data_IF_824515870570
#
_entry.id   IF_824515870570
#
_cell.length_a   1.000
_cell.length_b   1.000
_cell.length_c   1.000
_cell.angle_alpha   90.00
_cell.angle_beta   90.00
_cell.angle_gamma   90.00
#
_symmetry.space_group_name_H-M   'P 1'
#
loop_
_entity.id
_entity.type
_entity.pdbx_description
1 polymer ?
#
# COMPACT_ATOMS: atom_id res chain seq x y z
N UNK A 1 -4.86 -43.70 8.30
CA UNK A 1 -5.25 -41.95 7.91
C UNK A 1 -6.75 -42.51 8.73
N UNK A 2 -6.15 -41.55 9.86
CA UNK A 2 -7.90 -41.60 10.99
C UNK A 2 -8.19 -40.54 10.67
N UNK A 3 -9.69 -40.44 11.07
CA UNK A 3 -10.75 -39.14 10.56
C UNK A 3 -10.39 -38.06 11.15
N UNK A 4 -9.25 -38.27 12.17
CA UNK A 4 -9.04 -36.87 13.37
C UNK A 4 -8.38 -36.00 12.30
N UNK A 5 -7.43 -36.41 10.86
CA UNK A 5 -6.48 -35.76 10.48
C UNK A 5 -7.60 -35.05 8.66
N UNK A 6 -8.09 -35.85 8.81
CA UNK A 6 -9.13 -36.05 7.37
C UNK A 6 -10.17 -34.93 8.05
N UNK A 7 -10.71 -34.58 9.02
CA UNK A 7 -11.74 -33.43 9.02
C UNK A 7 -11.12 -32.44 9.09
N UNK A 8 -10.31 -31.84 10.07
CA UNK A 8 -8.85 -30.20 10.05
C UNK A 8 -8.66 -30.00 7.99
N UNK A 9 -8.37 -31.26 7.90
CA UNK A 9 -8.33 -30.92 6.31
C UNK A 9 -9.28 -30.77 5.34
N UNK A 10 -10.50 -31.12 5.44
CA UNK A 10 -11.55 -31.11 4.57
C UNK A 10 -12.05 -29.96 5.09
N UNK A 11 -12.09 -28.80 6.55
CA UNK A 11 -12.60 -27.72 7.21
C UNK A 11 -11.25 -26.43 6.16
N UNK A 12 -10.26 -26.80 6.02
CA UNK A 12 -9.14 -25.78 4.86
C UNK A 12 -9.28 -25.75 4.04
N UNK A 13 -9.68 -27.17 3.32
CA UNK A 13 -10.42 -27.60 2.18
C UNK A 13 -11.36 -26.23 1.72
N UNK A 14 -12.26 -26.57 2.19
CA UNK A 14 -13.74 -26.27 1.78
C UNK A 14 -13.19 -24.76 2.65
N UNK A 15 -12.59 -23.97 3.38
CA UNK A 15 -12.26 -22.71 3.54
C UNK A 15 -12.03 -22.18 2.33
N UNK A 16 -10.74 -22.48 1.71
CA UNK A 16 -10.24 -21.85 0.70
C UNK A 16 -10.86 -21.96 -0.36
N UNK A 17 -11.65 -23.09 -0.59
CA UNK A 17 -12.79 -23.32 -1.66
C UNK A 17 -13.23 -21.94 -1.82
N UNK A 18 -14.80 -22.12 -0.31
CA UNK A 18 -15.21 -20.61 -0.43
C UNK A 18 -14.61 -19.33 -0.55
N UNK A 19 -13.64 -19.26 -0.17
CA UNK A 19 -12.83 -18.01 -0.36
C UNK A 19 -12.47 -17.77 -1.80
N UNK A 20 -12.15 -18.32 -2.51
CA UNK A 20 -12.03 -18.21 -3.95
C UNK A 20 -13.24 -18.21 -5.11
N UNK A 21 -14.08 -18.75 -4.69
CA UNK A 21 -15.54 -18.66 -5.05
C UNK A 21 -16.11 -17.50 -4.74
N UNK A 22 -15.72 -16.98 -3.47
CA UNK A 22 -16.69 -15.38 -3.44
C UNK A 22 -15.58 -14.37 -3.83
N UNK A 23 -13.97 -14.97 -4.39
CA UNK A 23 -13.15 -13.71 -5.17
C UNK A 23 -13.90 -13.57 -6.73
N UNK A 24 -13.67 -14.75 -7.13
CA UNK A 24 -14.83 -15.35 -8.67
C UNK A 24 -16.15 -14.84 -8.29
N UNK A 25 -17.14 -14.91 -7.42
CA UNK A 25 -18.26 -13.56 -7.91
C UNK A 25 -18.33 -12.17 -7.60
N UNK A 26 -17.28 -12.19 -7.01
CA UNK A 26 -16.86 -10.70 -6.79
C UNK A 26 -16.34 -10.14 -7.59
N UNK A 27 -15.24 -10.67 -8.37
CA UNK A 27 -14.82 -10.25 -9.99
C UNK A 27 -15.82 -10.48 -10.69
N UNK A 28 -16.70 -11.43 -10.84
CA UNK A 28 -17.59 -11.10 -11.83
C UNK A 28 -18.72 -10.19 -11.57
N UNK A 29 -19.45 -10.06 -10.55
CA UNK A 29 -20.14 -8.92 -10.07
C UNK A 29 -19.47 -7.14 -10.19
N UNK A 30 -18.38 -7.47 -9.98
CA UNK A 30 -17.57 -6.46 -9.83
C UNK A 30 -17.37 -5.64 -11.48
N UNK A 31 -16.67 -6.72 -12.38
CA UNK A 31 -17.11 -6.35 -13.72
C UNK A 31 -18.26 -6.35 -14.17
N UNK A 32 -19.50 -6.59 -14.12
CA UNK A 32 -20.78 -6.68 -14.37
C UNK A 32 -21.44 -4.71 -14.16
N UNK A 33 -20.96 -4.06 -12.55
CA UNK A 33 -21.61 -3.42 -12.13
C UNK A 33 -20.21 -2.07 -12.47
N UNK A 34 -19.42 -2.57 -13.07
CA UNK A 34 -18.41 -1.83 -13.80
C UNK A 34 -17.95 -1.23 -12.56
N UNK A 35 -17.19 -1.82 -10.91
CA UNK A 35 -16.68 -1.05 -9.41
C UNK A 35 -15.44 -0.72 -10.09
N UNK A 36 -14.69 -1.67 -10.74
CA UNK A 36 -13.26 -0.88 -11.07
C UNK A 36 -13.20 0.86 -11.46
N UNK A 37 -14.47 1.25 -12.75
CA UNK A 37 -14.66 2.21 -12.97
C UNK A 37 -14.02 3.46 -11.76
N UNK A 38 -14.91 2.97 -10.88
CA UNK A 38 -15.06 3.65 -9.27
C UNK A 38 -13.51 3.64 -8.46
N UNK A 39 -12.73 2.72 -8.97
CA UNK A 39 -11.77 2.31 -8.32
C UNK A 39 -11.66 1.79 -7.19
N UNK A 40 -12.70 0.77 -7.05
CA UNK A 40 -13.12 0.35 -5.45
C UNK A 40 -12.37 -1.32 -6.39
N UNK A 41 -11.40 -2.16 -5.70
CA UNK A 41 -10.95 -3.54 -6.14
C UNK A 41 -12.04 -4.63 -5.86
N UNK A 42 -12.19 -5.49 -7.00
CA UNK A 42 -12.76 -6.53 -6.72
C UNK A 42 -13.26 -7.71 -5.45
N UNK A 43 -11.78 -7.30 -5.19
CA UNK A 43 -11.33 -8.09 -3.62
C UNK A 43 -12.92 -7.86 -2.37
N UNK A 44 -12.44 -6.45 -2.39
CA UNK A 44 -13.50 -5.86 -1.36
C UNK A 44 -14.98 -6.17 -1.74
N UNK A 45 -15.31 -6.10 -2.55
CA UNK A 45 -16.82 -6.35 -2.95
C UNK A 45 -17.03 -8.20 -2.89
N UNK A 46 -16.08 -8.56 -3.15
CA UNK A 46 -16.31 -10.30 -2.84
C UNK A 46 -15.55 -9.91 -1.41
N UNK A 47 -15.32 -9.60 -0.43
CA UNK A 47 -15.01 -9.90 1.04
C UNK A 47 -16.34 -9.21 1.65
N UNK A 48 -16.92 -8.17 1.05
CA UNK A 48 -18.25 -7.19 1.66
C UNK A 48 -19.59 -8.50 1.39
N UNK A 49 -19.62 -9.26 0.08
CA UNK A 49 -20.36 -10.07 0.14
C UNK A 49 -20.33 -11.35 0.79
N UNK A 50 -18.87 -11.79 1.09
CA UNK A 50 -18.48 -13.05 2.56
C UNK A 50 -18.89 -12.17 3.91
N UNK A 51 -18.95 -11.19 4.26
CA UNK A 51 -19.58 -10.62 5.72
C UNK A 51 -20.73 -10.69 5.30
N UNK A 52 -21.40 -10.26 4.53
CA UNK A 52 -22.96 -10.57 4.80
C UNK A 52 -23.35 -11.60 4.98
N UNK A 53 -22.49 -12.58 4.17
CA UNK A 53 -23.06 -13.92 4.81
C UNK A 53 -22.38 -15.06 5.70
N UNK A 54 -21.63 -14.40 6.25
CA UNK A 54 -20.80 -14.46 7.66
C UNK A 54 -21.71 -14.42 8.88
N UNK A 55 -21.32 -15.73 9.62
CA UNK A 55 -21.99 -14.89 11.13
C UNK A 55 -21.97 -13.71 11.79
N UNK A 56 -21.05 -13.25 11.68
CA UNK A 56 -20.98 -12.15 12.10
C UNK A 56 -21.25 -10.60 11.73
N UNK A 57 -21.39 -10.75 10.49
CA UNK A 57 -21.63 -9.77 9.39
C UNK A 57 -23.43 -9.55 9.18
N UNK A 58 -24.47 -10.78 9.19
CA UNK A 58 -25.43 -10.51 9.69
C UNK A 58 -26.34 -10.45 7.54
N UNK A 59 -26.99 -11.17 7.44
CA UNK A 59 -28.55 -11.44 7.16
C UNK A 59 -28.83 -12.80 6.60
N UNK A 60 -27.49 -13.82 6.42
CA UNK A 60 -27.85 -15.26 5.87
C UNK A 60 -26.60 -15.80 6.48
N UNK A 61 -26.67 -16.46 7.67
CA UNK A 61 -25.73 -16.88 7.76
C UNK A 61 -25.34 -18.45 7.49
N UNK A 62 -24.69 -17.98 6.26
CA UNK A 62 -24.46 -19.64 4.92
C UNK A 62 -22.87 -19.93 5.08
N UNK A 63 -22.29 -19.65 6.35
CA UNK A 63 -20.55 -19.80 6.70
C UNK A 63 -20.71 -20.45 8.07
N UNK A 64 -20.02 -21.55 8.06
CA UNK A 64 -19.67 -22.25 9.02
C UNK A 64 -18.62 -21.48 10.20
N UNK A 65 -18.83 -21.16 11.89
CA UNK A 65 -17.86 -20.47 12.22
C UNK A 65 -16.68 -21.19 11.99
N UNK A 66 -16.27 -22.79 11.54
CA UNK A 66 -15.26 -23.63 11.51
C UNK A 66 -14.38 -22.93 10.64
N UNK A 67 -15.17 -22.44 9.74
CA UNK A 67 -14.46 -21.57 8.22
C UNK A 67 -14.23 -20.20 8.64
N UNK A 68 -14.73 -19.17 9.51
CA UNK A 68 -14.27 -17.64 9.97
C UNK A 68 -13.10 -17.99 10.55
N UNK A 69 -13.24 -18.83 11.47
CA UNK A 69 -11.67 -19.04 12.78
C UNK A 69 -10.38 -19.37 11.54
N UNK A 70 -10.59 -20.24 10.25
CA UNK A 70 -9.64 -20.16 9.35
C UNK A 70 -9.32 -19.29 8.63
N UNK A 71 -10.16 -18.15 8.35
CA UNK A 71 -10.12 -16.91 7.36
C UNK A 71 -9.68 -16.03 7.86
N UNK A 72 -9.71 -15.93 9.70
CA UNK A 72 -8.90 -14.94 10.88
C UNK A 72 -7.46 -15.14 10.79
N UNK A 73 -7.22 -16.48 10.39
CA UNK A 73 -5.65 -16.88 10.29
C UNK A 73 -5.05 -16.94 9.06
N UNK A 74 -5.88 -16.53 8.10
CA UNK A 74 -5.33 -16.32 6.59
C UNK A 74 -4.85 -14.85 6.44
N UNK A 75 -4.91 -14.07 6.68
CA UNK A 75 -4.31 -12.84 6.61
C UNK A 75 -3.13 -12.66 6.39
N UNK A 76 -2.65 -12.83 8.27
CA UNK A 76 -1.30 -13.27 8.58
C UNK A 76 -0.58 -13.98 7.55
N UNK A 77 -0.74 -15.19 7.32
CA UNK A 77 0.06 -16.08 6.07
C UNK A 77 0.32 -15.68 4.53
N UNK A 78 -1.19 -15.28 4.26
CA UNK A 78 -1.47 -14.46 2.51
C UNK A 78 -0.41 -12.99 2.48
N UNK A 79 -0.32 -12.69 3.38
CA UNK A 79 0.43 -10.93 3.77
C UNK A 79 2.10 -12.04 3.88
N UNK A 80 2.37 -12.57 4.64
CA UNK A 80 3.85 -12.93 4.76
C UNK A 80 4.42 -13.17 3.01
N UNK A 81 3.29 -14.01 2.30
CA UNK A 81 3.57 -14.47 0.69
C UNK A 81 3.66 -13.15 0.07
N UNK A 82 2.71 -12.06 0.14
CA UNK A 82 2.87 -11.00 -0.37
C UNK A 82 4.08 -10.25 -0.12
N UNK A 83 4.57 -9.68 0.97
CA UNK A 83 5.55 -9.40 1.14
C UNK A 83 7.02 -10.71 0.72
N UNK A 84 7.23 -11.90 0.70
CA UNK A 84 7.63 -12.52 0.25
C UNK A 84 8.13 -12.60 -1.27
N UNK A 85 6.91 -11.85 -2.33
CA UNK A 85 7.29 -11.92 -3.78
C UNK A 85 7.75 -10.22 -4.59
N UNK A 86 7.73 -9.29 -3.29
CA UNK A 86 7.73 -7.98 -3.34
C UNK A 86 9.29 -7.55 -4.10
N UNK A 87 10.07 -8.01 -3.56
CA UNK A 87 11.66 -7.86 -3.90
C UNK A 87 11.92 -8.73 -4.97
N UNK A 88 11.78 -9.93 -5.35
CA UNK A 88 12.35 -10.95 -5.90
C UNK A 88 12.11 -10.80 -7.54
N UNK A 89 10.98 -10.09 -7.68
CA UNK A 89 10.93 -9.64 -8.66
C UNK A 89 11.01 -8.49 -9.43
N UNK A 90 11.46 -7.21 -8.89
CA UNK A 90 12.28 -5.95 -9.13
C UNK A 90 13.38 -6.13 -9.53
N UNK A 91 13.92 -5.89 -10.47
CA UNK A 91 15.03 -5.73 -10.96
C UNK A 91 16.21 -4.16 -10.13
N UNK A 92 17.30 -4.34 -9.43
CA UNK A 92 17.61 -3.06 -8.91
C UNK A 92 17.73 -2.31 -9.97
N UNK A 93 17.07 -0.69 -9.88
CA UNK A 93 17.06 0.39 -10.75
C UNK A 93 18.73 1.09 -10.73
N UNK A 94 19.21 1.40 -11.78
CA UNK A 94 20.33 2.18 -12.24
C UNK A 94 20.22 4.05 -12.33
N UNK A 95 20.55 4.55 -11.26
CA UNK A 95 20.54 5.79 -10.51
C UNK A 95 21.30 7.07 -11.23
N UNK A 96 21.49 6.62 -12.41
CA UNK A 96 22.57 7.90 -13.12
C UNK A 96 21.12 8.82 -14.06
N UNK A 97 21.55 9.86 -13.66
CA UNK A 97 20.59 10.99 -13.96
C UNK A 97 19.52 12.13 -13.71
N UNK A 98 18.95 10.73 -12.51
CA UNK A 98 17.26 11.59 -11.92
C UNK A 98 17.31 12.47 -11.08
N UNK A 99 18.33 12.51 -10.44
CA UNK A 99 18.96 13.09 -9.17
C UNK A 99 17.93 14.13 -8.54
N UNK A 100 17.39 15.03 -9.20
CA UNK A 100 16.76 16.41 -9.08
C UNK A 100 15.29 16.05 -8.98
N UNK A 101 14.43 16.01 -9.82
CA UNK A 101 13.13 15.62 -9.83
C UNK A 101 13.04 14.19 -9.07
N UNK A 102 13.62 13.90 -9.06
CA UNK A 102 13.71 12.10 -8.33
C UNK A 102 13.82 12.61 -6.31
N UNK A 103 14.80 14.05 -6.14
CA UNK A 103 14.97 14.61 -4.87
C UNK A 103 13.89 14.82 -4.47
N UNK A 104 13.16 15.90 -5.77
CA UNK A 104 11.79 17.12 -4.82
C UNK A 104 10.78 16.22 -4.84
N UNK A 105 10.78 14.63 -5.53
CA UNK A 105 9.42 13.89 -5.31
C UNK A 105 9.53 12.94 -3.96
N UNK A 106 10.78 12.59 -3.80
CA UNK A 106 11.12 11.78 -2.64
C UNK A 106 10.66 12.79 -1.26
N UNK A 107 10.89 14.08 -1.53
CA UNK A 107 10.74 15.06 0.00
C UNK A 107 9.29 14.91 -0.23
N UNK A 108 9.06 15.00 -1.45
CA UNK A 108 7.16 15.69 -1.03
C UNK A 108 6.93 14.10 -0.20
N UNK A 109 6.88 12.93 -0.96
CA UNK A 109 6.79 11.99 -0.77
C UNK A 109 7.04 11.58 1.05
N UNK A 110 7.83 12.04 1.37
CA UNK A 110 8.79 11.64 3.09
C UNK A 110 7.93 12.98 3.40
N UNK A 111 7.18 14.07 3.40
CA UNK A 111 6.50 14.88 3.97
C UNK A 111 5.29 14.09 3.86
N UNK A 112 4.21 13.84 2.84
CA UNK A 112 3.05 12.86 2.71
C UNK A 112 3.02 12.23 4.01
N UNK A 113 3.78 11.34 4.24
CA UNK A 113 3.81 9.71 4.74
C UNK A 113 4.61 10.47 6.56
N UNK A 114 5.23 11.09 6.94
CA UNK A 114 5.57 11.85 8.16
C UNK A 114 4.41 12.45 8.62
N UNK A 115 4.47 13.27 7.14
CA UNK A 115 2.75 14.81 8.09
C UNK A 115 1.37 13.75 8.37
N UNK A 116 1.16 13.02 7.99
CA UNK A 116 0.31 11.95 8.20
C UNK A 116 0.38 11.25 9.55
N UNK A 117 1.49 10.71 10.16
CA UNK A 117 1.85 10.45 10.86
C UNK A 117 2.49 11.54 12.42
N UNK A 118 2.44 12.64 12.12
CA UNK A 118 2.48 13.90 12.88
C UNK A 118 1.15 14.13 13.13
N UNK A 119 -0.54 14.60 12.46
CA UNK A 119 -1.15 14.86 12.25
C UNK A 119 -2.13 14.18 13.13
N UNK A 120 -1.96 13.10 12.81
CA UNK A 120 -3.21 11.78 13.34
C UNK A 120 -2.18 11.85 14.84
N UNK A 121 -1.09 11.93 14.97
CA UNK A 121 -0.82 12.01 16.59
C UNK A 121 -0.96 13.32 17.34
N UNK A 122 -1.46 14.29 16.83
CA UNK A 122 -1.68 15.27 17.38
C UNK A 122 -3.29 15.59 17.63
N UNK A 123 -4.12 14.76 16.43
CA UNK A 123 -5.47 14.47 16.75
C UNK A 123 -5.78 13.72 17.80
N UNK A 124 -5.25 12.40 18.03
CA UNK A 124 -4.95 11.62 18.63
C UNK A 124 -5.09 11.98 20.06
N UNK A 125 -3.45 13.15 20.75
CA UNK A 125 -3.32 13.56 21.72
C UNK A 125 -4.07 14.70 22.20
N UNK A 126 -4.89 15.07 20.95
CA UNK A 126 -5.46 16.70 21.73
C UNK A 126 -6.58 16.61 21.63
N UNK A 127 -7.46 15.58 20.83
CA UNK A 127 -8.89 14.96 20.68
C UNK A 127 -9.51 14.29 21.24
N UNK A 128 -8.72 13.35 20.31
CA UNK A 128 -9.38 11.48 20.88
C UNK A 128 -8.81 10.81 21.62
N UNK A 129 -7.90 10.86 22.50
CA UNK A 129 -7.56 10.50 23.33
C UNK A 129 -8.65 11.41 24.50
N UNK A 130 -8.17 12.64 24.89
CA UNK A 130 -8.49 13.50 26.28
C UNK A 130 -10.40 12.83 26.00
N UNK A 131 -11.12 12.95 24.83
CA UNK A 131 -12.55 13.19 24.84
C UNK A 131 -12.93 11.54 24.65
N UNK A 132 -12.14 10.72 23.69
CA UNK A 132 -13.02 8.95 23.98
C UNK A 132 -11.80 8.15 23.99
N UNK A 133 -10.66 8.28 25.01
CA UNK A 133 -9.77 7.61 25.55
C UNK A 133 -9.30 6.45 24.64
N UNK A 134 -9.00 6.36 23.41
CA UNK A 134 -8.71 6.03 22.30
C UNK A 134 -7.26 5.27 22.69
N UNK A 135 -7.05 4.50 21.95
CA UNK A 135 -5.18 4.25 22.33
C UNK A 135 -4.44 5.10 21.47
N UNK A 136 -2.92 5.77 21.79
CA UNK A 136 -2.14 6.47 21.32
C UNK A 136 -1.73 6.08 20.20
N UNK A 137 -1.24 4.28 20.07
CA UNK A 137 -1.05 3.56 18.76
C UNK A 137 -1.92 3.58 17.63
N UNK A 138 -3.23 4.35 17.90
CA UNK A 138 -4.29 4.32 16.69
C UNK A 138 -3.72 5.80 16.06
N UNK A 139 -2.71 6.27 16.23
CA UNK A 139 -2.70 7.40 15.55
C UNK A 139 -1.78 6.79 14.24
N UNK A 140 -1.66 5.35 14.10
CA UNK A 140 -0.14 5.43 12.81
C UNK A 140 -1.62 4.28 12.11
N UNK A 141 -2.61 4.69 12.39
CA UNK A 141 -3.51 3.12 11.59
C UNK A 141 -3.14 4.43 10.08
N UNK A 142 -3.78 5.55 10.68
CA UNK A 142 -3.66 6.59 9.31
C UNK A 142 -2.75 6.17 7.96
N UNK A 143 -1.26 6.27 8.25
CA UNK A 143 -0.25 5.68 7.63
C UNK A 143 -0.65 4.41 6.94
N UNK A 144 -0.23 3.54 7.91
CA UNK A 144 -0.66 2.32 7.39
C UNK A 144 -1.46 1.90 6.27
N UNK A 145 -2.76 3.05 6.31
CA UNK A 145 -4.69 2.28 5.49
C UNK A 145 -3.78 3.43 3.94
N UNK A 146 -3.41 4.58 4.35
CA UNK A 146 -3.47 5.81 3.15
C UNK A 146 -2.11 5.23 2.46
N UNK A 147 -1.36 4.99 3.18
CA UNK A 147 0.00 4.92 2.33
C UNK A 147 0.17 3.48 2.02
N UNK A 148 0.22 2.84 2.95
CA UNK A 148 0.12 1.60 2.53
C UNK A 148 -0.97 0.60 2.39
N UNK A 149 -1.90 0.71 2.14
CA UNK A 149 -3.40 0.33 1.61
C UNK A 149 -3.42 -0.87 2.65
N UNK A 150 -4.20 -1.39 1.86
CA UNK A 150 -5.12 -2.89 2.73
C UNK A 150 -3.88 -4.15 3.49
N UNK A 151 -2.59 -4.07 2.17
CA UNK A 151 -1.42 -5.20 2.59
C UNK A 151 -0.71 -4.38 3.41
N UNK A 152 -0.47 -3.11 3.70
CA UNK A 152 0.06 -3.16 4.99
C UNK A 152 -0.85 -2.99 6.15
N UNK A 153 -2.00 -2.51 5.98
CA UNK A 153 -2.85 -2.32 6.93
C UNK A 153 -3.25 -3.90 7.52
N UNK A 154 -3.36 -5.22 6.57
CA UNK A 154 -3.37 -6.97 7.28
C UNK A 154 -1.70 -7.27 7.43
N UNK A 155 -1.22 -6.32 7.39
CA UNK A 155 0.23 -6.39 8.28
C UNK A 155 0.45 -5.82 9.46
N UNK A 156 -0.12 -4.62 9.42
CA UNK A 156 0.62 -4.29 10.99
C UNK A 156 -0.83 -4.79 11.93
N UNK A 157 -2.11 -5.09 11.33
CA UNK A 157 -3.28 -5.97 12.31
C UNK A 157 -2.78 -6.19 13.90
N UNK A 158 -2.32 -7.59 13.49
CA UNK A 158 -2.15 -7.89 14.83
C UNK A 158 -0.85 -7.21 15.51
N UNK A 159 -0.07 -6.89 15.03
CA UNK A 159 1.08 -5.67 16.05
C UNK A 159 0.04 -4.75 16.75
N UNK A 160 -1.44 -3.84 15.98
CA UNK A 160 -1.59 -3.11 16.70
C UNK A 160 -2.82 -3.92 18.06
N UNK A 161 -3.06 -5.09 17.69
CA UNK A 161 -4.09 -5.66 18.75
C UNK A 161 -3.34 -6.26 19.74
N UNK A 162 -1.95 -6.70 19.81
CA UNK A 162 -0.69 -6.61 20.56
C UNK A 162 -0.64 -5.59 21.64
N UNK A 163 -0.59 -4.46 21.31
CA UNK A 163 -0.59 -3.00 21.39
C UNK A 163 -1.85 -2.09 21.69
N UNK A 164 -2.53 -2.80 22.12
CA UNK A 164 -4.30 -2.73 22.85
C UNK A 164 -5.36 -1.69 21.71
N UNK A 165 -5.11 -2.22 20.44
CA UNK A 165 -6.15 -1.49 19.67
C UNK A 165 -6.57 -2.92 18.87
N UNK A 166 -7.62 -3.00 19.91
CA UNK A 166 -8.83 -4.04 19.59
C UNK A 166 -9.21 -3.83 18.51
N UNK A 167 -9.50 -4.99 17.32
CA UNK A 167 -9.82 -5.45 16.01
C UNK A 167 -8.55 -4.36 15.22
N UNK A 168 -7.30 -4.27 15.59
CA UNK A 168 -6.92 -3.28 14.68
C UNK A 168 -6.41 -3.64 13.19
N UNK A 169 -6.63 -4.93 12.82
CA UNK A 169 -6.29 -5.19 11.62
C UNK A 169 -7.41 -5.09 10.78
N UNK A 170 -9.07 -5.39 11.17
CA UNK A 170 -10.06 -4.91 10.78
C UNK A 170 -10.52 -3.40 10.31
N UNK A 171 -9.83 -2.61 11.70
CA UNK A 171 -10.15 -1.07 11.42
C UNK A 171 -9.19 -0.17 10.13
N UNK A 172 -7.79 -1.13 10.64
CA UNK A 172 -7.07 -0.82 9.63
C UNK A 172 -7.33 -0.70 7.98
N UNK A 173 -8.00 -2.38 7.53
CA UNK A 173 -8.46 -2.43 6.30
C UNK A 173 -10.01 -1.23 6.05
N UNK A 174 -10.51 -1.41 6.74
CA UNK A 174 -11.50 -0.72 6.22
C UNK A 174 -10.90 1.34 6.60
N UNK A 175 -9.95 1.49 7.13
CA UNK A 175 -8.99 2.76 6.60
C UNK A 175 -8.78 2.89 5.32
N UNK A 176 -8.09 1.48 5.21
CA UNK A 176 -7.53 1.45 3.63
C UNK A 176 -8.69 1.37 2.56
N UNK A 177 -9.80 1.10 2.82
CA UNK A 177 -10.71 1.29 2.24
C UNK A 177 -11.31 2.98 1.98
N UNK A 178 -11.69 3.00 2.69
CA UNK A 178 -11.95 4.88 2.79
C UNK A 178 -10.81 5.64 2.48
N UNK A 179 -9.24 5.16 2.22
CA UNK A 179 -8.07 5.90 1.76
C UNK A 179 -8.89 5.95 0.49
N UNK A 180 -8.76 4.68 0.07
CA UNK A 180 -8.74 4.17 -1.73
C UNK A 180 -10.06 4.76 -2.10
N UNK A 181 -10.86 5.24 -1.34
CA UNK A 181 -12.50 5.95 -1.98
C UNK A 181 -11.99 7.32 -2.22
N UNK A 182 -11.30 7.87 -1.29
CA UNK A 182 -11.15 9.31 -0.97
C UNK A 182 -10.18 10.06 -2.09
N UNK A 183 -9.40 8.72 -2.47
CA UNK A 183 -8.31 8.82 -3.72
C UNK A 183 -8.89 8.85 -5.16
N UNK A 184 -9.90 7.87 -5.37
CA UNK A 184 -10.84 8.12 -6.40
C UNK A 184 -11.88 9.29 -6.75
N UNK A 185 -12.50 9.40 -5.57
CA UNK A 185 -13.46 10.29 -5.70
C UNK A 185 -13.30 11.83 -5.52
N UNK A 186 -12.16 12.14 -4.12
CA UNK A 186 -11.60 13.47 -4.26
C UNK A 186 -10.73 13.86 -5.12
N UNK A 187 -9.30 12.64 -5.46
CA UNK A 187 -8.62 13.15 -6.38
C UNK A 187 -8.90 13.10 -7.45
N UNK A 188 -9.97 12.35 -8.22
CA UNK A 188 -10.72 12.78 -9.38
C UNK A 188 -11.53 14.32 -9.19
N UNK A 189 -12.22 14.59 -8.52
CA UNK A 189 -12.85 15.89 -8.10
C UNK A 189 -11.13 17.23 -8.58
N UNK A 190 -10.16 16.49 -7.60
CA UNK A 190 -9.02 17.79 -7.82
C UNK A 190 -8.65 17.78 -9.70
N UNK A 191 -8.80 16.40 -10.41
CA UNK A 191 -7.98 16.58 -11.31
C UNK A 191 -9.01 17.14 -12.62
N UNK A 192 -10.67 16.97 -12.47
CA UNK A 192 -10.93 18.14 -13.12
C UNK A 192 -11.15 19.41 -12.25
N UNK A 193 -10.82 20.17 -11.28
CA UNK A 193 -10.87 21.34 -10.87
C UNK A 193 -9.44 21.98 -11.11
N UNK A 194 -8.60 20.89 -11.82
CA UNK A 194 -7.35 20.97 -12.17
C UNK A 194 -7.29 21.21 -14.10
N UNK A 195 -8.16 20.98 -14.65
CA UNK A 195 -8.35 21.40 -15.77
C UNK A 195 -9.19 22.48 -15.56
N UNK A 196 -10.51 22.78 -14.89
CA UNK A 196 -10.72 24.01 -15.08
C UNK A 196 -9.87 25.07 -14.74
N UNK A 197 -8.96 25.33 -14.09
CA UNK A 197 -7.81 26.05 -13.91
C UNK A 197 -6.94 26.05 -14.60
N UNK A 198 -6.58 25.24 -15.67
CA UNK A 198 -5.81 24.86 -16.85
C UNK A 198 -4.01 24.95 -15.75
N UNK A 199 -4.32 23.98 -14.83
CA UNK A 199 -3.06 23.53 -14.14
C UNK A 199 -2.25 22.29 -14.51
N UNK A 200 -3.27 21.48 -15.83
CA UNK A 200 -2.80 20.50 -16.48
C UNK A 200 -1.60 21.05 -17.31
N UNK A 201 -0.79 20.03 -17.79
CA UNK A 201 0.16 20.38 -18.65
C UNK A 201 -0.64 20.68 -19.84
N UNK A 202 -0.19 21.88 -21.42
CA UNK A 202 -1.16 21.91 -22.45
C UNK A 202 -1.13 20.46 -23.29
N UNK A 203 -2.18 20.23 -23.83
CA UNK A 203 -2.27 19.46 -24.86
C UNK A 203 -1.59 20.18 -25.87
N UNK A 204 -1.19 19.14 -27.40
CA UNK A 204 -0.76 19.54 -28.10
C UNK A 204 -1.75 20.90 -28.84
N UNK A 205 -3.09 20.27 -29.42
CA UNK A 205 -3.79 21.94 -29.82
C UNK A 205 -3.75 22.95 -29.16
N UNK A 206 -3.88 22.81 -27.54
CA UNK A 206 -3.71 24.04 -27.03
C UNK A 206 -2.42 24.92 -27.56
N UNK A 207 -1.20 24.36 -26.93
CA UNK A 207 0.03 24.49 -27.26
C UNK A 207 0.29 24.67 -28.50
N UNK A 208 -0.62 24.60 -29.99
CA UNK A 208 -0.64 25.03 -31.25
C UNK A 208 -1.64 25.95 -31.27
N UNK A 209 -2.72 26.44 -30.37
CA UNK A 209 -3.38 27.57 -30.57
C UNK A 209 -2.79 28.59 -29.26
N UNK A 210 -1.83 28.25 -28.74
CA UNK A 210 -1.37 29.49 -27.81
C UNK A 210 0.03 30.08 -28.35
N UNK A 211 0.77 28.98 -29.40
CA UNK A 211 1.47 29.31 -30.15
C UNK A 211 1.44 30.19 -31.38
N UNK A 212 0.17 30.30 -31.84
CA UNK A 212 -0.68 30.61 -33.09
C UNK A 212 -0.04 30.06 -34.31
N UNK A 213 0.47 28.93 -34.18
CA UNK A 213 0.76 27.95 -35.18
C UNK A 213 -0.51 27.46 -35.66
N UNK A 214 -1.09 27.94 -36.34
CA UNK A 214 -1.78 27.28 -37.82
C UNK A 214 -1.08 26.80 -38.63
N UNK A 215 -1.92 25.24 -38.44
CA UNK A 215 -1.73 24.28 -39.76
C UNK A 215 -0.58 23.87 -40.19
N UNK A 216 -0.04 22.98 -38.85
CA UNK A 216 1.01 21.37 -39.75
C UNK A 216 -0.10 20.17 -39.20
N UNK A 217 -0.33 19.70 -40.57
CA UNK A 217 -1.22 18.11 -40.70
C UNK A 217 -0.35 16.88 -39.80
N UNK A 218 -1.85 15.86 -39.58
CA UNK A 218 -0.74 15.07 -38.44
C UNK A 218 0.08 14.45 -39.22
N UNK A 219 1.23 14.93 -39.24
CA UNK A 219 2.31 13.54 -39.68
C UNK A 219 1.96 13.20 -38.05
N UNK A 220 1.07 11.84 -37.77
CA UNK A 220 1.18 10.89 -37.00
C UNK A 220 2.83 10.13 -37.19
N UNK A 221 3.81 10.60 -36.38
CA UNK A 221 4.97 10.37 -36.14
C UNK A 221 4.58 9.10 -35.44
N UNK A 222 4.77 7.85 -35.91
CA UNK A 222 4.87 6.58 -35.21
C UNK A 222 5.88 6.74 -34.42
N UNK A 223 5.57 6.56 -32.99
CA UNK A 223 6.58 6.57 -32.10
C UNK A 223 6.93 5.43 -32.59
N UNK A 224 7.88 4.99 -32.68
CA UNK A 224 8.76 3.43 -32.74
C UNK A 224 8.43 2.99 -31.34
N UNK A 225 7.64 1.80 -31.67
CA UNK A 225 6.58 1.03 -30.70
C UNK A 225 8.28 0.48 -30.12
N UNK A 226 8.88 1.22 -28.77
CA UNK A 226 9.93 0.46 -28.50
C UNK A 226 9.19 -1.33 -28.62
N UNK A 227 10.17 -1.84 -28.07
CA UNK A 227 9.76 -3.28 -29.02
C UNK A 227 9.48 -3.75 -27.27
N UNK A 228 8.34 -3.96 -27.09
CA UNK A 228 7.37 -4.43 -25.96
C UNK A 228 8.30 -6.10 -25.98
N UNK A 229 9.26 -6.53 -24.91
CA UNK A 229 10.29 -7.40 -24.76
C UNK A 229 9.78 -8.48 -25.38
N UNK A 230 10.06 -9.18 -26.48
CA UNK A 230 9.37 -9.82 -27.27
C UNK A 230 8.52 -11.03 -26.20
N UNK A 231 7.50 -10.85 -26.77
CA UNK A 231 6.31 -11.61 -26.18
C UNK A 231 7.06 -13.59 -25.83
N UNK A 232 8.11 -13.77 -25.15
CA UNK A 232 8.40 -15.29 -25.13
C UNK A 232 7.39 -15.97 -24.62
N UNK A 233 6.03 -16.45 -25.12
CA UNK A 233 5.59 -17.07 -25.68
C UNK A 233 5.61 -18.60 -24.64
N UNK A 234 4.79 -18.30 -23.35
CA UNK A 234 4.56 -19.47 -22.65
C UNK A 234 4.77 -18.74 -20.41
N UNK A 235 3.74 -18.37 -20.21
CA UNK A 235 3.59 -18.83 -18.87
C UNK A 235 3.37 -20.15 -18.23
N UNK A 236 4.41 -20.66 -18.61
CA UNK A 236 4.32 -22.30 -18.48
C UNK A 236 4.30 -22.72 -16.88
N UNK A 237 3.50 -23.47 -16.70
CA UNK A 237 3.43 -24.10 -15.62
C UNK A 237 4.68 -23.84 -14.74
N UNK A 238 5.84 -24.32 -15.37
CA UNK A 238 7.51 -24.29 -14.59
C UNK A 238 7.59 -22.86 -14.33
N UNK A 239 7.55 -22.17 -14.76
CA UNK A 239 7.62 -20.31 -14.63
C UNK A 239 7.11 -20.05 -13.52
N UNK A 240 5.92 -20.63 -13.33
CA UNK A 240 5.07 -20.46 -12.03
C UNK A 240 5.51 -20.64 -11.09
N UNK A 241 5.76 -22.29 -11.13
CA UNK A 241 6.67 -23.09 -9.82
C UNK A 241 7.60 -22.76 -9.42
N UNK A 242 8.82 -22.55 -10.06
CA UNK A 242 10.13 -21.52 -9.75
C UNK A 242 10.09 -20.12 -8.99
N UNK A 243 9.61 -19.43 -9.66
CA UNK A 243 8.41 -18.09 -8.98
C UNK A 243 7.82 -18.03 -7.62
N UNK A 244 7.15 -19.19 -7.51
CA UNK A 244 6.10 -19.53 -6.67
C UNK A 244 7.36 -20.20 -5.21
N UNK A 245 8.50 -21.17 -5.78
CA UNK A 245 9.60 -21.66 -4.82
C UNK A 245 10.71 -20.21 -4.46
N UNK A 246 10.71 -19.58 -5.26
CA UNK A 246 11.30 -18.58 -4.79
C UNK A 246 10.98 -17.29 -3.69
N UNK A 247 9.52 -17.31 -4.07
CA UNK A 247 8.68 -16.33 -2.66
C UNK A 247 8.82 -17.50 -1.80
N UNK A 248 8.60 -18.68 -1.80
CA UNK A 248 8.79 -19.69 -0.48
C UNK A 248 10.16 -19.47 0.17
N UNK A 249 11.26 -19.28 -0.42
CA UNK A 249 12.41 -19.22 -0.01
C UNK A 249 12.60 -18.21 0.88
N UNK A 250 11.85 -16.63 0.23
CA UNK A 250 11.66 -15.80 0.60
C UNK A 250 11.39 -15.65 2.10
N UNK A 251 10.35 -16.33 2.27
CA UNK A 251 9.41 -16.39 3.39
C UNK A 251 10.20 -17.53 4.74
N UNK A 252 10.81 -18.41 3.59
CA UNK A 252 11.48 -19.60 5.02
C UNK A 252 12.89 -18.68 5.42
N UNK A 253 13.57 -17.60 4.47
CA UNK A 253 14.88 -17.05 5.09
C UNK A 253 13.89 -16.39 6.44
N UNK A 254 12.85 -15.36 6.08
CA UNK A 254 12.71 -15.01 6.82
C UNK A 254 12.09 -15.16 7.95
N UNK A 255 11.45 -16.14 8.01
CA UNK A 255 11.08 -17.82 9.30
C UNK A 255 12.40 -18.22 10.00
N UNK A 256 13.29 -18.37 9.61
CA UNK A 256 14.67 -18.32 9.91
C UNK A 256 15.30 -17.01 10.73
N UNK A 257 15.22 -16.23 10.02
CA UNK A 257 15.75 -14.62 10.68
C UNK A 257 15.07 -14.39 11.68
N UNK A 258 13.53 -14.34 11.83
CA UNK A 258 12.95 -14.24 13.31
C UNK A 258 13.17 -15.11 14.12
N UNK A 259 13.24 -16.17 13.99
CA UNK A 259 13.86 -17.51 14.56
C UNK A 259 15.35 -16.98 15.30
N UNK A 260 16.42 -16.59 14.89
CA UNK A 260 17.32 -15.77 15.16
C UNK A 260 17.24 -15.04 16.28
N UNK A 261 16.33 -14.45 15.39
CA UNK A 261 16.18 -12.44 16.17
C UNK A 261 15.58 -13.03 17.63
N UNK A 262 14.30 -13.81 17.89
CA UNK A 262 13.80 -14.10 19.15
C UNK A 262 14.83 -14.70 20.23
N UNK A 263 15.79 -15.78 19.65
CA UNK A 263 17.02 -16.50 20.06
C UNK A 263 18.08 -15.59 20.73
N UNK A 264 18.29 -14.44 19.82
CA UNK A 264 19.73 -13.34 20.33
C UNK A 264 18.48 -12.39 21.37
N UNK A 265 16.72 -11.67 21.40
CA UNK A 265 16.38 -11.08 22.16
C UNK A 265 16.39 -11.91 23.26
N UNK A 266 16.22 -13.19 23.48
CA UNK A 266 16.41 -13.87 24.75
C UNK A 266 17.61 -13.85 25.65
N UNK A 267 18.51 -13.52 24.96
CA UNK A 267 20.16 -13.79 25.65
C UNK A 267 20.14 -12.28 25.72
N UNK A 268 19.69 -11.29 25.55
CA UNK A 268 20.34 -9.77 25.74
C UNK A 268 19.40 -9.55 26.22
N UNK A 269 17.99 -9.95 26.68
CA UNK A 269 17.07 -9.81 27.51
C UNK A 269 16.69 -8.12 27.50
N UNK A 270 15.67 -7.68 28.71
CA UNK A 270 15.12 -6.15 28.53
C UNK A 270 14.51 -5.95 27.83
N UNK A 271 13.89 -4.62 27.79
CA UNK A 271 13.51 -4.20 26.56
C UNK A 271 13.42 -4.50 25.05
N UNK A 272 14.60 -5.31 24.65
CA UNK A 272 14.48 -5.51 23.36
C UNK A 272 13.90 -7.03 23.21
N UNK A 273 13.95 -8.13 24.30
CA UNK A 273 12.76 -9.00 24.25
C UNK A 273 11.88 -8.67 23.94
N UNK A 274 11.30 -8.04 24.49
CA UNK A 274 9.67 -7.38 24.45
C UNK A 274 9.23 -6.75 23.18
N UNK A 275 10.07 -5.98 22.71
CA UNK A 275 10.22 -5.56 21.50
C UNK A 275 10.42 -7.09 20.04
N UNK A 276 11.30 -7.88 20.22
CA UNK A 276 11.37 -9.06 19.38
C UNK A 276 9.78 -9.78 19.33
N UNK A 277 9.20 -10.30 20.60
CA UNK A 277 8.25 -10.93 20.90
C UNK A 277 7.27 -10.06 19.96
N UNK A 278 7.03 -9.13 19.93
CA UNK A 278 6.04 -8.08 19.47
C UNK A 278 6.02 -7.69 18.09
N UNK A 279 6.92 -8.86 17.28
CA UNK A 279 7.59 -8.55 15.85
C UNK A 279 6.88 -9.32 15.24
N UNK A 280 6.03 -8.83 14.19
CA UNK A 280 5.54 -10.19 13.34
C UNK A 280 6.54 -10.78 11.79
N UNK A 281 6.27 -11.91 11.58
CA UNK A 281 7.26 -12.62 10.20
C UNK A 281 7.40 -11.63 9.08
N UNK A 282 6.15 -11.32 8.39
CA UNK A 282 6.29 -10.54 7.55
C UNK A 282 7.35 -9.57 7.40
N UNK A 283 7.91 -8.44 8.11
CA UNK A 283 9.06 -7.81 7.57
C UNK A 283 10.69 -8.69 7.69
N UNK A 284 10.81 -9.44 7.60
CA UNK A 284 11.56 -10.14 7.85
C UNK A 284 11.51 -11.13 6.77
N UNK A 285 10.11 -11.83 6.12
CA UNK A 285 10.27 -12.21 4.82
C UNK A 285 9.98 -11.12 3.31
N UNK A 286 10.14 -9.96 3.84
CA UNK A 286 10.33 -8.91 2.93
C UNK A 286 12.34 -9.19 2.74
N UNK A 287 13.04 -8.96 4.00
CA UNK A 287 14.27 -8.86 3.65
C UNK A 287 14.73 -10.62 3.07
N UNK A 288 14.01 -11.16 3.30
CA UNK A 288 14.33 -12.88 2.70
C UNK A 288 14.16 -12.46 1.15
N UNK A 289 12.88 -12.02 1.06
CA UNK A 289 13.08 -12.12 -0.69
C UNK A 289 14.03 -10.64 -1.06
N UNK A 290 14.53 -9.90 -0.38
CA UNK A 290 15.57 -9.06 -0.99
C UNK A 290 16.87 -9.99 -1.03
N UNK A 291 17.22 -10.54 -0.08
CA UNK A 291 18.00 -11.71 -0.27
C UNK A 291 18.44 -12.74 -1.25
N UNK A 292 16.99 -13.39 -1.80
CA UNK A 292 17.11 -13.47 -2.50
C UNK A 292 16.98 -13.44 -4.06
N UNK A 293 16.41 -11.95 -3.97
CA UNK A 293 16.91 -11.48 -5.33
C UNK A 293 18.70 -11.04 -5.54
N UNK A 294 19.30 -10.57 -4.47
CA UNK A 294 20.94 -10.74 -4.13
C UNK A 294 21.23 -11.65 -4.60
N UNK A 295 20.76 -12.77 -4.36
CA UNK A 295 21.46 -14.12 -4.48
C UNK A 295 21.23 -14.31 -6.20
N UNK A 296 20.53 -14.19 -6.38
CA UNK A 296 20.25 -14.14 -7.82
C UNK A 296 21.11 -13.44 -9.05
N UNK A 297 20.90 -12.50 -8.90
CA UNK A 297 21.89 -11.25 -8.88
C UNK A 297 23.28 -11.56 -8.91
N UNK A 298 23.90 -11.82 -8.10
CA UNK A 298 25.18 -12.50 -7.81
C UNK A 298 25.73 -13.93 -8.25
N UNK A 299 24.60 -14.64 -8.56
CA UNK A 299 24.30 -15.85 -9.31
C UNK A 299 24.76 -15.93 -11.03
N UNK A 300 24.28 -14.78 -11.65
CA UNK A 300 24.12 -14.50 -13.03
C UNK A 300 22.55 -14.56 -13.13
N UNK A 301 21.89 -15.59 -12.17
CA UNK A 301 20.53 -16.15 -12.54
C UNK A 301 19.42 -15.38 -12.44
N UNK A 302 19.35 -14.05 -12.60
CA UNK A 302 18.44 -13.08 -12.20
C UNK A 302 17.19 -13.44 -13.13
N UNK A 303 17.15 -14.11 -14.54
CA UNK A 303 16.32 -14.07 -15.48
C UNK A 303 15.16 -15.49 -14.52
N UNK A 304 15.54 -16.06 -13.70
CA UNK A 304 14.66 -16.98 -12.60
C UNK A 304 13.51 -16.34 -11.89
N UNK A 305 13.67 -14.73 -11.66
CA UNK A 305 12.84 -14.12 -11.05
C UNK A 305 11.83 -13.73 -12.44
N UNK A 306 10.43 -14.25 -12.29
CA UNK A 306 9.85 -13.40 -13.88
C UNK A 306 9.28 -12.42 -13.29
N UNK A 307 9.63 -10.71 -13.24
CA UNK A 307 8.37 -9.86 -12.34
C UNK A 307 6.96 -10.03 -12.64
N UNK A 308 6.54 -10.51 -14.09
CA UNK A 308 4.96 -10.91 -14.32
C UNK A 308 4.58 -11.75 -13.24
N UNK A 309 5.46 -12.99 -13.23
CA UNK A 309 4.53 -14.40 -12.57
C UNK A 309 4.55 -13.59 -10.69
N UNK A 310 5.61 -13.22 -10.36
CA UNK A 310 6.21 -12.49 -8.72
C UNK A 310 4.82 -11.65 -8.42
N UNK A 311 4.41 -10.41 -9.50
CA UNK A 311 3.52 -9.41 -9.60
C UNK A 311 1.94 -10.96 -9.14
N UNK A 312 1.74 -11.01 -10.11
CA UNK A 312 0.69 -12.25 -10.19
C UNK A 312 0.75 -13.18 -8.36
N UNK A 313 1.18 -13.97 -7.72
CA UNK A 313 1.65 -14.22 -6.97
C UNK A 313 1.15 -13.21 -6.06
N UNK A 314 1.60 -12.12 -5.69
CA UNK A 314 1.67 -10.92 -5.14
C UNK A 314 -0.16 -10.37 -4.85
N UNK A 315 -0.52 -10.29 -6.18
CA UNK A 315 -2.32 -10.05 -6.61
C UNK A 315 -3.05 -10.89 -6.11
N UNK A 316 -2.94 -12.27 -6.14
CA UNK A 316 -3.64 -13.12 -5.55
C UNK A 316 -3.70 -13.37 -4.54
N UNK A 317 -2.48 -13.29 -3.50
CA UNK A 317 -2.40 -13.33 -1.94
C UNK A 317 -2.67 -12.08 -1.37
N UNK A 318 -2.61 -10.94 -1.88
CA UNK A 318 -3.61 -9.78 -1.19
C UNK A 318 -4.98 -9.31 -1.94
N UNK A 319 -5.59 -10.46 -2.80
CA UNK A 319 -7.00 -10.42 -3.09
C UNK A 319 -7.51 -11.11 -1.88
N UNK A 320 -6.86 -12.31 -1.83
CA UNK A 320 -7.35 -13.47 -0.94
C UNK A 320 -7.25 -12.97 0.76
N UNK A 321 -6.08 -12.24 1.13
CA UNK A 321 -6.28 -11.98 2.27
C UNK A 321 -7.39 -10.98 2.37
N UNK A 322 -7.49 -9.87 1.64
CA UNK A 322 -8.45 -9.04 1.44
C UNK A 322 -9.94 -9.63 1.55
N UNK A 323 -10.41 -10.63 1.25
CA UNK A 323 -11.70 -10.83 1.53
C UNK A 323 -11.67 -11.84 2.14
N UNK A 324 -10.67 -12.36 2.95
CA UNK A 324 -10.64 -12.94 3.93
C UNK A 324 -11.25 -12.01 5.49
N UNK A 325 -9.92 -11.32 5.66
CA UNK A 325 -10.00 -10.12 6.29
C UNK A 325 -11.50 -9.59 6.58
N UNK A 326 -11.85 -8.95 5.18
CA UNK A 326 -12.87 -8.19 5.00
C UNK A 326 -14.53 -8.93 5.53
N UNK A 327 -14.59 -10.71 5.53
CA UNK A 327 -15.45 -11.75 6.01
C UNK A 327 -15.46 -11.74 7.08
N UNK A 328 -14.51 -11.76 7.85
CA UNK A 328 -14.08 -11.90 9.41
C UNK A 328 -13.89 -10.18 10.19
N UNK A 329 -14.93 -9.42 9.09
CA UNK A 329 -14.49 -7.76 10.00
C UNK A 329 -16.12 -8.31 10.97
N UNK A 330 -15.60 -7.46 12.23
CA UNK A 330 -16.48 -6.99 13.00
C UNK A 330 -17.26 -6.25 13.07
N UNK A 331 -18.21 -5.75 12.44
CA UNK A 331 -19.15 -4.50 12.34
C UNK A 331 -19.60 -3.81 13.55
N UNK A 332 -19.46 -4.54 14.60
CA UNK A 332 -19.75 -3.93 16.08
C UNK A 332 -18.44 -3.25 16.56
N UNK A 333 -17.51 -3.37 16.64
CA UNK A 333 -16.16 -3.04 16.61
C UNK A 333 -16.10 -1.83 15.57
N UNK A 334 -16.87 -1.23 14.67
CA UNK A 334 -16.33 -0.44 13.21
C UNK A 334 -17.42 0.85 13.71
N UNK A 335 -18.49 0.26 14.48
CA UNK A 335 -19.45 1.23 14.80
C UNK A 335 -19.17 1.37 16.33
N UNK A 336 -18.17 1.01 16.96
CA UNK A 336 -18.14 1.12 18.14
C UNK A 336 -17.11 3.12 17.66
N UNK A 337 -16.02 2.61 17.03
CA UNK A 337 -14.96 3.35 16.90
C UNK A 337 -15.03 4.15 15.43
N UNK A 338 -16.11 4.42 14.75
CA UNK A 338 -16.87 5.21 13.80
C UNK A 338 -16.00 6.11 13.84
N UNK A 339 -16.31 7.11 15.12
CA UNK A 339 -15.72 8.71 15.11
C UNK A 339 -14.42 8.61 15.04
N UNK A 340 -13.85 7.86 15.76
CA UNK A 340 -12.49 8.14 16.05
C UNK A 340 -11.71 7.91 14.26
N UNK A 341 -12.07 6.77 13.78
CA UNK A 341 -11.44 6.15 12.65
C UNK A 341 -11.84 7.77 11.27
N UNK A 342 -13.29 7.94 11.61
CA UNK A 342 -13.43 9.30 10.81
C UNK A 342 -12.54 10.54 11.17
N UNK A 343 -12.33 10.66 12.28
CA UNK A 343 -11.92 11.83 11.97
C UNK A 343 -10.13 11.70 11.63
N UNK A 344 -9.95 10.80 11.97
CA UNK A 344 -8.15 10.34 11.31
C UNK A 344 -8.45 10.08 9.88
N UNK A 345 -9.49 9.61 9.26
CA UNK A 345 -9.66 9.47 7.76
C UNK A 345 -9.46 11.08 7.13
N UNK A 346 -10.28 11.64 8.17
CA UNK A 346 -10.75 13.47 7.38
C UNK A 346 -9.22 14.02 7.40
N UNK A 347 -8.58 14.03 8.57
CA UNK A 347 -7.41 14.68 9.33
C UNK A 347 -6.02 14.08 7.76
N UNK A 348 -6.16 12.73 7.71
CA UNK A 348 -5.10 12.34 6.75
C UNK A 348 -5.19 13.13 5.23
N UNK A 349 -6.41 13.34 5.14
CA UNK A 349 -7.09 13.82 3.99
C UNK A 349 -6.87 15.01 3.54
N UNK A 350 -7.02 16.13 4.66
CA UNK A 350 -6.69 17.04 4.55
C UNK A 350 -5.23 17.76 4.67
N UNK A 351 -4.39 16.78 5.29
CA UNK A 351 -3.27 16.73 4.89
C UNK A 351 -2.97 16.53 3.40
N UNK A 352 -2.98 15.64 2.97
CA UNK A 352 -2.71 14.79 1.62
C UNK A 352 -3.29 16.52 0.60
N UNK A 353 -4.12 16.39 0.56
CA UNK A 353 -4.69 17.44 0.05
C UNK A 353 -3.78 18.68 0.17
N UNK A 354 -3.19 19.56 1.36
CA UNK A 354 -2.84 20.66 1.20
C UNK A 354 -1.63 20.64 1.09
N UNK A 355 -1.10 19.50 1.39
CA UNK A 355 0.78 19.17 0.42
C UNK A 355 0.72 18.83 -0.76
N UNK A 356 -0.44 18.66 -1.47
CA UNK A 356 -0.45 18.70 -2.93
C UNK A 356 -0.93 19.78 -3.67
N UNK A 357 -1.77 20.61 -3.31
CA UNK A 357 -2.15 21.57 -3.68
C UNK A 357 -1.40 23.25 -3.24
N UNK A 358 -0.36 23.12 -2.14
CA UNK A 358 -0.08 23.88 -1.70
C UNK A 358 1.66 23.75 -1.71
N UNK A 359 2.15 22.73 -1.42
CA UNK A 359 3.62 21.99 -1.34
C UNK A 359 4.06 22.02 -2.63
N UNK A 360 3.43 21.00 -3.46
CA UNK A 360 3.93 20.41 -4.35
C UNK A 360 4.03 21.48 -5.52
N UNK A 361 3.00 22.22 -5.58
CA UNK A 361 2.85 23.51 -6.76
C UNK A 361 4.42 24.42 -6.32
N UNK A 362 4.92 24.21 -5.36
CA UNK A 362 6.00 25.08 -4.76
C UNK A 362 7.08 24.57 -4.77
N UNK A 363 7.00 22.89 -4.67
CA UNK A 363 8.58 22.35 -4.56
C UNK A 363 8.85 21.30 -5.79
N UNK A 364 7.44 21.13 -6.68
CA UNK A 364 8.23 19.80 -7.48
C UNK A 364 8.44 20.99 -8.85
N UNK A 365 9.37 20.09 -9.88
CA UNK A 365 9.56 20.96 -11.32
C UNK A 365 8.12 20.66 -11.63
N UNK A 366 7.87 21.39 -13.15
CA UNK A 366 7.19 21.24 -13.99
C UNK A 366 7.15 19.71 -14.52
N UNK A 367 6.43 18.90 -15.20
CA UNK A 367 4.43 19.35 -14.97
C UNK A 367 4.44 18.92 -13.47
N UNK A 368 3.95 19.84 -12.71
CA UNK A 368 4.12 19.97 -11.02
C UNK A 368 2.55 18.94 -10.34
N UNK A 369 1.57 19.44 -11.51
CA UNK A 369 0.31 18.38 -11.09
C UNK A 369 0.17 17.53 -10.91
N UNK A 370 0.79 16.78 -12.03
CA UNK A 370 0.45 15.68 -12.64
C UNK A 370 1.19 14.83 -11.70
N UNK A 371 2.87 15.42 -11.01
CA UNK A 371 4.31 14.72 -10.33
C UNK A 371 3.07 14.73 -8.96
N UNK A 372 2.45 15.63 -8.50
CA UNK A 372 1.75 15.88 -7.54
C UNK A 372 0.74 15.00 -7.34
N UNK A 373 -0.33 14.89 -8.10
CA UNK A 373 -1.53 14.01 -8.06
C UNK A 373 -1.34 12.52 -8.00
N UNK A 374 -0.31 12.28 -8.74
CA UNK A 374 -0.02 10.83 -8.53
C UNK A 374 0.44 10.71 -7.37
N UNK A 375 1.00 11.47 -6.04
CA UNK A 375 1.42 11.19 -5.19
C UNK A 375 0.57 11.70 -4.13
N UNK A 376 -0.09 12.08 -4.46
CA UNK A 376 -1.55 12.41 -3.86
C UNK A 376 -2.89 10.87 -3.83
N UNK A 377 -2.85 10.19 -4.96
CA UNK A 377 -3.31 8.90 -4.84
C UNK A 377 -2.55 7.76 -4.17
N UNK A 378 -1.20 8.38 -4.36
CA UNK A 378 -0.46 6.64 -3.91
C UNK A 378 -0.51 7.19 -2.08
N UNK A 379 0.23 8.06 -1.61
CA UNK A 379 -0.60 9.00 -0.06
C UNK A 379 -1.67 8.65 0.95
N UNK A 380 -3.08 8.52 -0.48
CA UNK A 380 -4.20 7.96 0.47
C UNK A 380 -4.61 7.05 -0.36
N UNK A 381 -4.19 6.16 -1.08
CA UNK A 381 -4.17 4.43 -1.34
C UNK A 381 -3.52 3.41 -1.80
N UNK A 382 -2.71 3.35 -3.09
CA UNK A 382 -2.17 2.40 -3.67
C UNK A 382 -1.61 2.98 -4.93
N UNK A 383 -0.26 2.80 -5.36
CA UNK A 383 0.59 3.19 -6.53
C UNK A 383 -0.69 2.99 -7.83
N UNK A 384 -1.23 2.01 -7.83
CA UNK A 384 -2.21 1.96 -8.74
C UNK A 384 -3.48 3.13 -8.68
N UNK A 385 -4.17 3.23 -7.32
CA UNK A 385 -4.34 5.01 -7.78
C UNK A 385 -3.79 5.67 -7.70
N UNK A 386 -2.70 6.25 -7.81
CA UNK A 386 -1.92 7.12 -8.28
C UNK A 386 -1.32 7.02 -9.47
N UNK A 387 -1.58 6.37 -10.36
CA UNK A 387 -1.56 5.98 -12.02
C UNK A 387 -2.53 6.02 -12.04
N UNK A 388 -4.29 5.77 -11.80
CA UNK A 388 -5.15 6.05 -12.58
C UNK A 388 -5.45 7.74 -12.61
N UNK A 389 -5.35 8.37 -11.22
CA UNK A 389 -5.47 9.70 -11.44
C UNK A 389 -4.36 10.47 -12.70
N UNK A 390 -3.01 9.98 -12.29
CA UNK A 390 -2.71 10.51 -13.35
C UNK A 390 -2.59 10.41 -15.07
N UNK A 391 -3.28 9.11 -15.21
CA UNK A 391 -4.20 8.45 -16.25
C UNK A 391 -5.68 9.79 -16.36
N UNK A 392 -6.21 10.14 -15.45
CA UNK A 392 -7.24 10.95 -15.70
C UNK A 392 -6.72 12.83 -16.30
N UNK A 393 -5.41 12.71 -15.09
CA UNK A 393 -4.84 14.10 -15.63
C UNK A 393 -3.81 14.12 -17.08
N UNK A 394 -3.23 12.78 -17.06
CA UNK A 394 -2.35 13.09 -18.48
C UNK A 394 -2.55 11.47 -19.06
N UNK A 395 -3.58 10.90 -20.13
CA UNK A 395 -3.90 10.24 -20.28
C UNK A 395 -2.73 9.62 -22.04
N UNK A 396 -1.74 10.55 -22.41
CA UNK A 396 -1.11 10.44 -23.19
C UNK A 396 -0.03 10.11 -22.84
N UNK A 397 0.47 10.02 -21.49
CA UNK A 397 1.70 9.48 -20.87
C UNK A 397 2.69 11.00 -21.30
N UNK A 398 2.34 12.67 -21.32
CA UNK A 398 3.44 13.49 -21.93
C UNK A 398 4.15 14.11 -20.68
N UNK A 399 3.39 13.90 -19.82
CA UNK A 399 4.37 14.63 -18.43
C UNK A 399 5.80 13.83 -17.81
N UNK A 400 6.07 12.93 -18.29
CA UNK A 400 7.06 12.33 -17.81
C UNK A 400 6.82 11.77 -15.73
N UNK A 401 6.02 11.76 -15.93
CA UNK A 401 6.09 11.61 -14.14
C UNK A 401 6.34 10.64 -13.42
N UNK A 402 6.19 9.27 -14.59
CA UNK A 402 5.91 8.19 -14.00
C UNK A 402 7.50 7.82 -13.58
N UNK A 403 8.50 8.30 -14.29
CA UNK A 403 9.36 7.60 -14.13
C UNK A 403 10.08 8.04 -12.97
N UNK A 404 10.30 8.97 -12.28
CA UNK A 404 11.12 9.63 -11.23
C UNK A 404 10.24 8.99 -10.12
N UNK A 405 8.92 8.75 -10.13
CA UNK A 405 7.86 7.85 -8.98
C UNK A 405 8.59 6.78 -9.10
N UNK A 406 8.35 5.85 -10.26
CA UNK A 406 8.51 4.22 -10.10
C UNK A 406 10.29 3.86 -9.37
N UNK A 407 11.03 5.32 -9.84
CA UNK A 407 12.50 4.87 -8.75
C UNK A 407 12.16 5.44 -7.21
N UNK A 408 11.34 6.38 -7.45
CA UNK A 408 10.95 6.88 -5.88
C UNK A 408 10.49 5.62 -5.13
N UNK A 409 9.61 4.92 -5.87
CA UNK A 409 8.57 3.70 -5.26
C UNK A 409 9.63 2.55 -5.16
N UNK A 410 10.71 2.24 -5.53
CA UNK A 410 11.95 1.27 -4.75
C UNK A 410 12.49 1.55 -4.18
N UNK A 411 12.59 3.01 -3.64
CA UNK A 411 14.04 3.74 -3.02
C UNK A 411 12.85 3.10 -1.56
N UNK A 412 11.67 4.30 -1.77
CA UNK A 412 10.64 4.59 0.18
C UNK A 412 9.70 3.32 0.38
N UNK A 413 9.43 2.53 -0.55
CA UNK A 413 8.54 1.31 -0.36
C UNK A 413 9.23 0.27 0.60
N UNK A 414 10.17 0.15 0.39
CA UNK A 414 10.99 -0.69 1.97
C UNK A 414 11.06 -0.18 3.62
N UNK A 415 10.77 1.64 3.07
CA UNK A 415 10.67 2.18 4.60
C UNK A 415 9.38 2.74 5.12
N UNK A 416 8.70 2.89 4.23
CA UNK A 416 7.24 3.52 4.55
C UNK A 416 6.22 2.56 3.50
N UNK A 417 4.90 2.81 4.06
CA UNK A 417 3.84 1.96 2.91
C UNK A 417 3.90 0.44 3.48
N UNK A 418 3.78 -0.02 5.01
CA UNK A 418 4.17 -1.26 5.65
C UNK A 418 5.56 -1.69 5.57
N UNK A 419 6.70 -0.57 4.98
CA UNK A 419 7.83 -0.59 5.94
C UNK A 419 8.61 -0.91 6.74
N UNK A 420 9.98 -0.56 7.37
CA UNK A 420 10.51 -0.74 8.27
C UNK A 420 9.90 0.14 9.53
N UNK A 421 10.06 1.60 8.74
CA UNK A 421 9.13 2.99 9.84
C UNK A 421 7.77 2.66 9.75
N UNK A 422 7.46 1.86 8.99
CA UNK A 422 6.08 1.43 9.82
C UNK A 422 5.68 0.49 10.57
N UNK A 423 6.43 -0.14 10.99
CA UNK A 423 6.52 -1.73 11.75
C UNK A 423 6.86 -1.00 12.81
N UNK A 424 8.10 0.13 12.88
CA UNK A 424 8.90 0.58 14.14
C UNK A 424 7.71 1.78 14.62
N UNK A 425 7.07 2.12 14.15
CA UNK A 425 6.16 3.39 14.63
C UNK A 425 5.14 3.13 15.50
N UNK A 426 4.50 2.42 15.97
CA UNK A 426 3.69 1.65 17.22
C UNK A 426 4.60 1.67 18.10
N UNK A 427 5.21 0.66 17.62
CA UNK A 427 6.17 0.29 18.85
C UNK A 427 7.34 1.51 19.18
N UNK A 428 7.46 2.53 18.54
CA UNK A 428 8.19 3.63 19.02
C UNK A 428 6.90 4.74 19.92
N UNK A 429 5.85 4.41 19.62
CA UNK A 429 4.54 4.89 20.54
C UNK A 429 4.61 4.19 22.00
N UNK A 430 4.36 3.04 21.72
CA UNK A 430 4.78 2.44 23.00
C UNK A 430 5.45 2.61 24.28
N UNK A 431 6.47 2.92 23.53
CA UNK A 431 7.88 2.80 23.97
C UNK A 431 8.47 4.16 24.57
N UNK A 432 8.01 5.15 23.78
CA UNK A 432 8.25 6.11 23.82
C UNK A 432 7.78 7.21 23.97
N UNK A 433 6.31 6.86 24.11
CA UNK A 433 5.26 7.20 24.26
C UNK A 433 4.98 8.56 23.15
N UNK A 434 3.59 8.83 23.05
CA UNK A 434 2.95 9.60 21.86
C UNK A 434 3.34 10.92 21.62
N UNK A 435 4.05 11.65 22.15
CA UNK A 435 4.46 13.03 22.52
C UNK A 435 6.00 12.86 21.93
N UNK A 436 6.63 12.02 22.22
CA UNK A 436 7.94 12.03 21.59
C UNK A 436 8.12 11.70 20.23
N UNK A 437 7.28 10.96 20.10
CA UNK A 437 6.62 10.43 18.12
C UNK A 437 6.07 11.81 17.81
N UNK A 438 4.81 12.14 18.30
CA UNK A 438 4.73 13.47 17.74
C UNK A 438 5.92 14.44 17.29
N UNK A 439 6.70 14.81 18.23
CA UNK A 439 7.91 15.69 17.93
C UNK A 439 8.91 15.28 17.29
N UNK A 440 9.39 13.69 16.97
CA UNK A 440 9.95 13.57 16.17
C UNK A 440 9.56 13.63 14.27
N UNK A 441 8.44 13.13 14.14
CA UNK A 441 7.81 13.38 13.53
C UNK A 441 7.14 15.16 12.97
N UNK A 442 7.33 16.17 13.98
CA UNK A 442 6.88 17.38 13.59
C UNK A 442 8.29 17.76 12.83
N UNK A 443 9.68 17.29 13.42
CA UNK A 443 10.75 17.43 13.36
C UNK A 443 11.20 17.12 11.73
N UNK A 444 11.05 15.92 11.63
CA UNK A 444 10.95 15.49 10.08
C UNK A 444 10.15 15.80 9.02
N UNK A 445 9.07 16.66 9.67
CA UNK A 445 8.06 16.56 8.30
C UNK A 445 8.39 18.65 8.48
N UNK A 446 9.15 18.88 9.25
CA UNK A 446 9.43 20.57 8.64
C UNK A 446 10.44 20.70 8.06
N UNK A 447 11.60 19.36 8.48
CA UNK A 447 12.74 19.54 7.82
C UNK A 447 13.00 18.64 6.42
N UNK A 448 11.76 17.84 6.13
CA UNK A 448 11.21 17.58 4.26
C UNK A 448 10.86 19.03 3.56
N UNK A 449 9.83 19.48 4.49
CA UNK A 449 9.37 20.85 3.72
C UNK A 449 10.34 21.74 3.24
N UNK A 450 11.36 21.97 4.47
CA UNK A 450 12.24 22.81 4.05
C UNK A 450 13.01 22.53 3.41
N UNK A 451 13.57 21.10 3.21
CA UNK A 451 14.66 20.96 1.71
C UNK A 451 13.92 21.12 0.52
N UNK A 452 12.84 20.58 0.41
CA UNK A 452 11.51 21.01 -1.08
C UNK A 452 11.61 21.97 -0.80
N UNK A 453 11.36 23.08 -0.21
CA UNK A 453 11.68 24.23 -0.68
C UNK A 453 12.69 25.01 -0.89
N UNK A 454 13.95 24.74 -0.23
CA UNK A 454 15.28 25.23 -0.49
C UNK A 454 15.41 24.58 -1.95
N UNK A 455 15.22 23.25 -2.53
CA UNK A 455 15.57 22.52 -3.52
C UNK A 455 15.22 23.30 -4.41
N UNK A 456 13.63 23.65 -4.67
CA UNK A 456 13.04 24.25 -5.55
C UNK A 456 13.10 25.81 -5.97
N UNK A 457 14.23 26.89 -4.67
CA UNK A 457 15.03 27.79 -4.89
C UNK A 457 15.63 28.03 -5.69
N UNK A 458 16.52 26.90 -5.93
CA UNK A 458 17.67 26.47 -6.81
C UNK A 458 17.25 26.20 -7.94
N UNK A 459 15.87 26.26 -8.63
CA UNK A 459 15.42 25.84 -10.02
C UNK A 459 16.13 27.43 -11.31
N UNK A 460 16.72 27.40 -11.87
CA UNK A 460 16.99 29.18 -12.66
C UNK A 460 15.76 29.40 -13.20
#
# INVERSE_FOLDING_TARGET
>A
MTLELVLPLAHWAAALALLVALLGLGTVLGRALGVHQWGIPEALLAGSIGLLVAPGGGLLPLIPEAIIHIWDQLPLILLTLVFGTLLVGKPLPRIHGLLRPLGAQVLLALTLAFGQYLFAAVVVLLVLGPLLHVSPVMACLIEVAYEGGHGSAAAMGPTYERLGVEGGQALGLAMATVGLLASTLVGGLVVVIARARSWLMPGPIELARATGAAQATPLVSATPLQPEPRDQSGDGLQRWLVNLALTGAGVAIGCVLMALLQQLAQRIGGGFAVVIEALPVFPLALIGSLLVRLLLESCGQGDLACPKVQSRIGTVSADLLIVAATACLDLSLLAHDWLPLSVLAITGLLWNLAVVLVLARRSLPEPWFERGILEFGQATGVAASGLLLLNMADPDDRSDALTPFSIKQLLLQPLLAGGVITVMAPLAIASWGLQSWTALCLGLTVLWISLALLLARQQP
#
